data_IF_254004648236
#
_entry.id   IF_254004648236
#
_cell.length_a   1.000
_cell.length_b   1.000
_cell.length_c   1.000
_cell.angle_alpha   90.00
_cell.angle_beta   90.00
_cell.angle_gamma   90.00
#
_symmetry.space_group_name_H-M   'P 1'
#
loop_
_entity.id
_entity.type
_entity.pdbx_description
1 polymer ?
#
# COMPACT_ATOMS: atom_id res chain seq x y z
N UNK A 1 -22.56 -47.73 22.90
CA UNK A 1 -22.81 -46.14 24.20
C UNK A 1 -20.79 -45.31 23.96
N UNK A 2 -20.14 -46.20 24.27
CA UNK A 2 -18.76 -45.50 23.84
C UNK A 2 -17.89 -45.43 22.35
N UNK A 3 -19.06 -45.98 21.37
CA UNK A 3 -18.23 -45.83 20.14
C UNK A 3 -19.39 -44.35 19.64
N UNK A 4 -20.57 -44.36 19.79
CA UNK A 4 -21.08 -43.29 19.50
C UNK A 4 -20.71 -41.79 20.21
N UNK A 5 -20.29 -41.89 21.62
CA UNK A 5 -19.63 -41.34 22.23
C UNK A 5 -18.30 -40.30 21.65
N UNK A 6 -17.50 -41.31 20.76
CA UNK A 6 -16.34 -41.49 19.93
C UNK A 6 -16.38 -40.64 18.82
N UNK A 7 -17.65 -41.13 18.06
CA UNK A 7 -17.60 -40.68 16.46
C UNK A 7 -18.51 -39.03 17.08
N UNK A 8 -18.76 -38.46 18.08
CA UNK A 8 -19.90 -36.86 18.61
C UNK A 8 -18.28 -36.73 18.88
N UNK A 9 -17.49 -36.96 19.54
CA UNK A 9 -16.10 -36.50 19.71
C UNK A 9 -15.21 -35.78 18.64
N UNK A 10 -14.76 -36.97 17.42
CA UNK A 10 -14.39 -36.71 16.29
C UNK A 10 -15.12 -35.68 15.11
N UNK A 11 -16.46 -35.96 15.31
CA UNK A 11 -17.38 -34.78 15.03
C UNK A 11 -16.97 -33.33 15.41
N UNK A 12 -16.79 -32.99 16.56
CA UNK A 12 -16.52 -32.19 17.70
C UNK A 12 -15.77 -31.55 17.05
N UNK A 13 -14.34 -32.19 17.33
CA UNK A 13 -13.09 -32.00 16.88
C UNK A 13 -12.95 -31.15 15.27
N UNK A 14 -13.93 -31.90 14.51
CA UNK A 14 -13.57 -31.64 13.47
C UNK A 14 -14.13 -30.23 12.81
N UNK A 15 -15.17 -30.08 13.71
CA UNK A 15 -16.02 -29.04 13.29
C UNK A 15 -14.98 -27.72 14.30
N UNK A 16 -14.12 -27.61 15.45
CA UNK A 16 -13.71 -27.26 15.73
C UNK A 16 -12.81 -26.33 14.94
N UNK A 17 -11.90 -27.68 14.00
CA UNK A 17 -10.59 -27.41 13.22
C UNK A 17 -11.17 -26.94 12.09
N UNK A 18 -12.07 -26.56 11.84
CA UNK A 18 -12.60 -25.49 10.62
C UNK A 18 -12.74 -23.85 10.88
N UNK A 19 -13.05 -24.11 12.72
CA UNK A 19 -13.50 -22.61 13.02
C UNK A 19 -12.02 -22.30 13.22
N UNK A 20 -10.61 -22.67 13.54
CA UNK A 20 -9.33 -22.45 13.58
C UNK A 20 -8.73 -21.72 12.16
N UNK A 21 -9.08 -22.30 11.08
CA UNK A 21 -8.84 -21.61 9.86
C UNK A 21 -9.35 -20.31 9.39
N UNK A 22 -10.92 -20.11 9.88
CA UNK A 22 -11.39 -18.91 9.75
C UNK A 22 -11.15 -17.81 10.41
N UNK A 23 -10.80 -18.01 11.68
CA UNK A 23 -9.65 -17.15 12.36
C UNK A 23 -8.32 -15.95 11.69
N UNK A 24 -8.44 -16.18 10.32
CA UNK A 24 -7.92 -15.09 9.47
C UNK A 24 -8.65 -13.66 10.19
N UNK A 25 -8.18 -13.32 11.10
CA UNK A 25 -8.45 -11.77 11.57
C UNK A 25 -8.09 -11.36 10.21
N UNK A 26 -8.81 -10.56 9.79
CA UNK A 26 -9.36 -9.47 8.87
C UNK A 26 -8.88 -8.03 9.70
N UNK A 27 -7.82 -8.35 9.91
CA UNK A 27 -6.62 -6.96 10.94
C UNK A 27 -6.36 -6.72 9.67
N UNK A 28 -7.43 -5.31 9.57
CA UNK A 28 -6.86 -4.24 8.31
C UNK A 28 -5.65 -3.90 9.09
N UNK A 29 -4.84 -3.71 8.56
CA UNK A 29 -3.23 -3.35 8.92
C UNK A 29 -3.38 -2.17 8.68
N UNK A 30 -3.25 -1.19 9.59
CA UNK A 30 -3.33 0.24 9.96
C UNK A 30 -2.29 0.73 8.52
N UNK A 31 -2.89 1.95 8.21
CA UNK A 31 -2.07 2.35 6.86
C UNK A 31 -1.43 3.59 6.90
N UNK A 32 -0.22 4.11 7.00
CA UNK A 32 0.46 4.69 6.60
C UNK A 32 0.53 5.24 5.01
N UNK A 33 -0.31 7.01 4.85
CA UNK A 33 -0.46 7.01 3.57
C UNK A 33 0.49 8.49 3.38
N UNK A 34 1.80 8.53 2.47
CA UNK A 34 2.43 9.57 2.08
C UNK A 34 2.45 10.14 0.66
N UNK A 35 2.30 11.16 0.72
CA UNK A 35 2.64 12.07 -0.51
C UNK A 35 3.35 12.62 -1.19
N UNK A 36 4.33 11.85 -2.22
CA UNK A 36 5.48 12.90 -2.52
C UNK A 36 4.77 13.89 -3.50
N UNK A 37 5.82 15.12 -3.44
CA UNK A 37 5.25 16.21 -4.42
C UNK A 37 6.60 16.59 -5.30
N UNK A 38 6.33 16.37 -6.74
CA UNK A 38 7.24 16.11 -7.81
C UNK A 38 8.28 18.04 -7.57
N UNK A 39 7.21 18.91 -7.71
CA UNK A 39 8.00 19.87 -7.17
C UNK A 39 9.06 20.03 -5.75
N UNK A 40 8.81 19.35 -4.63
CA UNK A 40 9.38 20.00 -3.49
C UNK A 40 11.13 20.02 -3.88
N UNK A 41 11.27 19.02 -5.23
CA UNK A 41 12.64 19.36 -6.09
C UNK A 41 13.48 21.12 -6.03
N UNK A 42 11.94 21.64 -6.54
CA UNK A 42 12.69 22.67 -6.87
C UNK A 42 12.59 23.96 -5.51
N UNK A 43 12.70 23.55 -4.13
CA UNK A 43 13.00 24.09 -3.25
C UNK A 43 14.45 24.06 -2.87
N UNK A 44 14.80 25.09 -2.28
CA UNK A 44 16.33 25.55 -1.96
C UNK A 44 16.55 25.12 -0.97
N UNK A 45 17.62 24.84 -0.87
CA UNK A 45 18.96 24.64 0.47
C UNK A 45 18.45 22.97 1.25
N UNK A 46 18.32 23.09 2.53
CA UNK A 46 17.65 22.05 3.38
C UNK A 46 16.52 21.25 3.10
N UNK A 47 15.35 22.25 2.52
CA UNK A 47 14.00 22.10 2.20
C UNK A 47 14.02 21.41 0.81
N UNK A 48 15.08 21.22 -0.15
CA UNK A 48 15.10 20.63 -1.67
C UNK A 48 14.97 19.11 -1.16
N UNK A 49 14.01 18.54 -1.63
CA UNK A 49 13.56 17.13 -1.40
C UNK A 49 12.98 15.95 -2.71
N UNK A 50 13.92 15.46 -2.81
CA UNK A 50 14.17 14.13 -3.70
C UNK A 50 13.53 13.09 -3.41
N UNK A 51 13.41 11.87 -4.37
CA UNK A 51 12.69 11.06 -4.70
C UNK A 51 13.72 9.99 -3.63
N UNK A 52 15.31 10.36 -3.53
CA UNK A 52 16.19 9.33 -2.84
C UNK A 52 16.07 9.94 -0.99
N UNK A 53 15.34 10.97 -0.98
CA UNK A 53 15.09 11.49 0.52
C UNK A 53 13.81 10.52 1.29
N UNK A 54 13.20 9.91 0.50
CA UNK A 54 12.11 9.14 1.19
C UNK A 54 12.76 7.97 1.76
N UNK A 55 12.21 7.79 3.13
CA UNK A 55 12.73 6.80 4.27
C UNK A 55 11.19 5.96 3.50
N UNK A 56 11.66 4.76 3.36
CA UNK A 56 10.60 3.82 2.89
C UNK A 56 9.95 2.83 3.88
N UNK A 57 10.59 3.33 5.26
CA UNK A 57 10.02 2.27 6.43
C UNK A 57 9.18 3.19 7.20
N UNK A 58 8.84 4.69 7.08
CA UNK A 58 7.89 5.62 7.35
C UNK A 58 6.56 5.17 7.18
N UNK A 59 6.07 4.99 5.60
CA UNK A 59 5.24 4.48 4.75
C UNK A 59 4.62 3.37 4.62
N UNK A 60 3.30 3.27 5.10
CA UNK A 60 2.80 2.03 3.72
C UNK A 60 2.30 1.86 2.63
N UNK A 61 2.18 3.06 2.26
CA UNK A 61 1.76 3.21 0.70
C UNK A 61 2.26 4.52 0.24
N UNK A 62 3.19 4.95 -0.79
CA UNK A 62 3.11 6.20 -1.25
C UNK A 62 2.52 6.62 -2.60
N UNK A 63 2.11 7.92 -2.40
CA UNK A 63 1.11 8.63 -3.22
C UNK A 63 1.99 9.54 -4.30
N UNK A 64 2.53 9.40 -5.70
CA UNK A 64 2.87 10.14 -6.23
C UNK A 64 1.70 11.81 -6.82
N UNK A 65 2.22 12.67 -6.04
CA UNK A 65 1.24 13.95 -6.32
C UNK A 65 2.03 14.85 -7.22
N UNK A 66 0.99 15.54 -8.62
CA UNK A 66 0.08 15.17 -8.51
C UNK A 66 0.40 14.98 -10.50
N UNK A 67 -0.51 13.79 -10.92
CA UNK A 67 -0.56 13.94 -12.27
C UNK A 67 -1.64 15.30 -12.88
N UNK A 68 -1.95 15.69 -13.87
CA UNK A 68 -2.44 16.57 -14.54
C UNK A 68 -3.42 15.86 -15.23
N UNK A 69 -4.54 16.72 -15.98
CA UNK A 69 -5.83 16.75 -16.72
C UNK A 69 -5.35 17.31 -18.12
N UNK A 70 -5.39 16.87 -18.90
CA UNK A 70 -5.88 17.93 -20.52
C UNK A 70 -6.85 18.59 -20.85
N UNK A 71 -7.17 19.09 -21.66
CA UNK A 71 -8.66 19.43 -22.45
C UNK A 71 -9.43 18.59 -22.34
N UNK A 72 -9.09 17.66 -22.68
CA UNK A 72 -9.85 16.78 -23.52
C UNK A 72 -10.30 15.57 -22.26
N UNK A 73 -9.84 15.86 -20.73
CA UNK A 73 -10.15 14.86 -19.96
C UNK A 73 -9.24 13.81 -19.79
N UNK A 74 -7.89 13.56 -20.49
CA UNK A 74 -6.69 12.75 -20.59
C UNK A 74 -5.84 12.76 -19.44
N UNK A 75 -5.50 11.85 -18.76
CA UNK A 75 -4.21 12.37 -17.92
C UNK A 75 -3.05 12.69 -18.48
N UNK A 76 -2.04 13.70 -18.04
CA UNK A 76 -0.89 14.04 -18.31
C UNK A 76 0.30 14.15 -17.18
N UNK A 77 1.45 14.36 -17.42
CA UNK A 77 2.36 14.54 -16.44
C UNK A 77 1.67 16.16 -15.82
N UNK A 78 2.29 16.27 -14.97
CA UNK A 78 2.29 17.77 -14.13
C UNK A 78 3.28 18.43 -14.50
N UNK A 79 4.69 18.06 -14.43
CA UNK A 79 5.46 18.56 -14.92
C UNK A 79 6.30 17.59 -15.67
N UNK A 80 6.31 17.85 -17.09
CA UNK A 80 7.11 17.02 -17.97
C UNK A 80 8.29 16.70 -17.76
N UNK A 81 9.18 17.93 -16.97
CA UNK A 81 10.39 17.58 -16.91
C UNK A 81 10.60 16.93 -15.72
N UNK A 82 10.07 16.99 -14.57
CA UNK A 82 10.50 16.23 -13.42
C UNK A 82 10.19 14.42 -13.36
N UNK A 83 8.61 14.67 -13.96
CA UNK A 83 8.02 13.41 -14.53
C UNK A 83 8.57 12.22 -15.17
N UNK A 84 9.11 13.00 -16.35
CA UNK A 84 9.19 12.14 -17.66
C UNK A 84 10.87 12.57 -17.89
N UNK A 85 11.21 13.70 -18.48
CA UNK A 85 12.33 13.88 -19.44
C UNK A 85 13.73 13.44 -18.56
N UNK A 86 13.64 13.33 -17.42
CA UNK A 86 14.57 13.81 -16.13
C UNK A 86 15.26 12.49 -15.95
N UNK A 87 14.06 11.72 -15.66
CA UNK A 87 14.21 9.74 -15.59
C UNK A 87 14.72 9.41 -16.92
N UNK A 88 14.07 9.90 -17.98
CA UNK A 88 15.01 8.85 -19.34
C UNK A 88 16.65 9.50 -19.50
N UNK A 89 16.76 10.44 -18.72
CA UNK A 89 18.27 10.72 -19.09
C UNK A 89 19.53 10.37 -17.44
N UNK A 90 18.72 9.60 -16.90
CA UNK A 90 19.53 9.33 -15.51
C UNK A 90 19.68 7.60 -15.67
#
# INVERSE_FOLDING_TARGET
MALRNFLLHLLVVAVLSNDLENLSTHSSSKRVVCYYTNWSVYRQGIAKFLPDNINPYLCTHLVYAFGGLTKSYEIKPFDNYQDIEKGERE
#
